data_IF_756073314074
#
_entry.id   IF_756073314074
#
_cell.length_a   1.000
_cell.length_b   1.000
_cell.length_c   1.000
_cell.angle_alpha   90.00
_cell.angle_beta   90.00
_cell.angle_gamma   90.00
#
_symmetry.space_group_name_H-M   'P 1'
#
loop_
_entity.id
_entity.type
_entity.pdbx_description
1 polymer ?
#
# COMPACT_ATOMS: atom_id res chain seq x y z
N UNK A 1 -7.79 -28.06 9.27
CA UNK A 1 -6.79 -27.35 9.01
C UNK A 1 -5.96 -27.31 7.37
N UNK A 2 -6.36 -25.90 7.02
CA UNK A 2 -5.96 -26.35 5.22
C UNK A 2 -4.00 -25.64 5.33
N UNK A 3 -4.04 -26.78 5.15
CA UNK A 3 -2.07 -27.22 4.94
C UNK A 3 -1.48 -26.15 4.23
N UNK A 4 -0.41 -25.19 4.95
CA UNK A 4 0.13 -24.01 4.22
C UNK A 4 1.03 -24.99 3.18
N UNK A 5 0.64 -24.08 2.16
CA UNK A 5 1.65 -24.49 0.81
C UNK A 5 2.80 -24.26 1.51
N UNK A 6 4.12 -25.44 1.67
CA UNK A 6 5.19 -25.22 1.73
C UNK A 6 6.14 -25.04 0.60
N UNK A 7 5.95 -23.36 0.46
CA UNK A 7 6.66 -22.69 -0.38
C UNK A 7 8.43 -22.83 -0.25
N UNK A 8 9.37 -23.74 -0.96
CA UNK A 8 10.77 -23.91 -0.85
C UNK A 8 11.39 -22.36 -0.64
N UNK A 9 11.88 -22.62 0.94
CA UNK A 9 12.35 -20.98 1.55
C UNK A 9 13.41 -20.34 1.01
N UNK A 10 14.30 -21.87 -0.07
CA UNK A 10 15.20 -21.05 -1.11
C UNK A 10 14.90 -20.48 -1.94
N UNK A 11 13.19 -20.55 -2.75
CA UNK A 11 12.59 -20.01 -3.75
C UNK A 11 12.60 -18.63 -3.36
N UNK A 12 11.85 -18.44 -2.10
CA UNK A 12 11.68 -17.15 -1.55
C UNK A 12 12.74 -16.36 -1.27
N UNK A 13 13.93 -16.79 -1.05
CA UNK A 13 15.29 -16.35 -0.67
C UNK A 13 15.41 -15.15 -2.24
N UNK A 14 15.98 -16.49 -3.23
CA UNK A 14 16.13 -16.11 -4.49
C UNK A 14 14.94 -15.34 -5.12
N UNK A 15 13.92 -15.40 -5.00
CA UNK A 15 12.82 -13.94 -5.74
C UNK A 15 12.79 -12.95 -4.60
N UNK A 16 13.34 -12.47 -3.60
CA UNK A 16 13.12 -11.46 -3.30
C UNK A 16 14.34 -10.70 -3.21
N UNK A 17 15.45 -11.86 -3.66
CA UNK A 17 17.00 -11.11 -4.03
C UNK A 17 16.79 -10.37 -5.26
N UNK A 18 16.17 -11.26 -6.35
CA UNK A 18 16.02 -10.61 -7.57
C UNK A 18 14.67 -9.51 -7.68
N UNK A 19 13.81 -9.04 -6.77
CA UNK A 19 13.14 -8.01 -6.37
C UNK A 19 14.14 -6.68 -5.96
N UNK A 20 14.70 -7.10 -5.20
CA UNK A 20 15.61 -6.01 -4.51
C UNK A 20 16.42 -5.53 -5.36
N UNK A 21 17.19 -6.49 -5.97
CA UNK A 21 17.72 -5.58 -7.35
C UNK A 21 17.66 -5.09 -8.18
N UNK A 22 16.17 -5.58 -8.53
CA UNK A 22 15.42 -4.29 -9.84
C UNK A 22 14.74 -3.13 -9.08
N UNK A 23 14.29 -3.09 -7.68
CA UNK A 23 13.86 -2.04 -7.26
C UNK A 23 15.10 -1.37 -6.79
N UNK A 24 16.25 -1.41 -6.64
CA UNK A 24 17.95 -0.80 -6.46
C UNK A 24 17.80 -0.12 -7.74
N UNK A 25 17.82 -0.76 -9.09
CA UNK A 25 18.17 -0.56 -10.46
C UNK A 25 16.71 0.81 -10.98
N UNK A 26 15.62 0.22 -10.48
CA UNK A 26 14.64 1.38 -10.73
C UNK A 26 15.18 2.69 -9.92
N UNK A 27 15.70 2.68 -8.75
CA UNK A 27 15.46 4.11 -7.71
C UNK A 27 17.06 4.62 -8.41
N UNK A 28 18.07 3.65 -9.17
CA UNK A 28 18.63 4.35 -9.74
C UNK A 28 18.83 4.80 -11.17
N UNK A 29 17.67 4.14 -11.76
CA UNK A 29 16.92 5.06 -13.03
C UNK A 29 16.47 6.09 -13.15
N UNK A 30 15.72 6.68 -11.66
CA UNK A 30 15.37 7.34 -11.45
C UNK A 30 15.49 8.51 -11.12
N UNK A 31 16.90 8.55 -10.69
CA UNK A 31 17.58 9.78 -10.11
C UNK A 31 18.29 10.35 -11.31
N UNK A 32 18.15 9.57 -12.49
CA UNK A 32 18.82 9.96 -13.73
C UNK A 32 17.45 10.49 -14.34
N UNK A 33 16.15 10.18 -14.00
CA UNK A 33 15.21 10.74 -14.56
C UNK A 33 14.79 11.89 -14.07
N UNK A 34 15.17 12.31 -12.44
CA UNK A 34 14.60 13.19 -12.37
C UNK A 34 15.34 14.00 -12.19
N UNK A 35 16.73 14.00 -12.62
CA UNK A 35 17.79 15.17 -12.96
C UNK A 35 17.78 15.74 -14.10
N UNK A 36 16.93 14.95 -14.93
CA UNK A 36 16.75 15.54 -16.50
C UNK A 36 15.30 16.41 -16.14
N UNK A 37 14.39 15.54 -15.49
CA UNK A 37 12.67 16.11 -15.53
C UNK A 37 12.69 16.34 -13.82
N UNK A 38 13.13 17.51 -13.13
CA UNK A 38 12.69 17.50 -11.61
C UNK A 38 11.74 17.87 -11.01
N UNK A 39 10.94 18.20 -11.74
CA UNK A 39 9.30 18.88 -11.58
C UNK A 39 8.09 17.52 -11.69
N UNK A 40 8.72 16.40 -12.63
CA UNK A 40 7.49 15.79 -12.95
C UNK A 40 7.38 14.56 -11.85
N UNK A 41 5.89 14.98 -11.74
CA UNK A 41 5.14 13.95 -10.55
C UNK A 41 4.03 12.83 -11.53
N UNK A 42 3.97 11.73 -10.71
CA UNK A 42 2.83 11.09 -11.25
C UNK A 42 1.90 11.09 -10.24
N UNK A 43 0.26 10.94 -10.42
CA UNK A 43 -0.74 11.33 -9.57
C UNK A 43 -1.20 9.75 -9.11
N UNK A 44 -1.11 9.38 -8.19
CA UNK A 44 -1.99 7.93 -7.59
C UNK A 44 -3.40 8.12 -7.38
N UNK A 45 -4.12 7.16 -7.69
CA UNK A 45 -5.65 7.42 -7.75
C UNK A 45 -5.87 6.90 -6.78
N UNK A 46 -6.98 7.96 -6.04
CA UNK A 46 -7.79 7.49 -4.77
C UNK A 46 -8.18 6.01 -4.50
N UNK A 47 -8.58 5.53 -5.82
CA UNK A 47 -9.41 4.29 -5.59
C UNK A 47 -8.92 3.54 -7.31
N UNK A 48 -8.62 2.08 -7.33
CA UNK A 48 -8.61 1.48 -8.56
C UNK A 48 -8.54 -0.13 -8.27
N UNK A 49 -10.40 -0.22 -9.32
CA UNK A 49 -10.79 -1.43 -9.07
C UNK A 49 -9.78 -2.63 -8.87
N UNK A 50 -10.03 -4.38 -8.79
CA UNK A 50 -9.18 -5.19 -9.33
C UNK A 50 -8.77 -5.36 -10.57
N UNK A 51 -7.68 -5.68 -10.93
CA UNK A 51 -7.40 -6.06 -11.93
C UNK A 51 -8.03 -7.78 -12.42
N UNK A 52 -7.95 -8.32 -11.89
CA UNK A 52 -8.93 -9.60 -11.46
C UNK A 52 -9.88 -9.71 -10.93
N UNK A 53 -11.05 -10.79 -10.81
CA UNK A 53 -12.09 -10.63 -10.29
C UNK A 53 -11.52 -11.10 -9.03
N UNK A 54 -12.27 -10.73 -7.60
CA UNK A 54 -12.40 -10.95 -6.57
C UNK A 54 -12.67 -12.50 -6.32
N UNK A 55 -11.75 -13.24 -5.16
CA UNK A 55 -12.32 -14.28 -4.71
C UNK A 55 -13.45 -14.00 -3.43
N UNK A 56 -14.58 -14.66 -4.00
CA UNK A 56 -15.65 -14.39 -3.01
C UNK A 56 -15.32 -14.34 -0.83
N UNK A 57 -14.42 -15.92 -1.05
CA UNK A 57 -14.43 -16.68 0.17
C UNK A 57 -13.68 -16.15 0.97
N UNK A 58 -12.84 -15.28 0.83
CA UNK A 58 -11.39 -14.32 1.71
C UNK A 58 -11.95 -13.93 3.34
N UNK A 59 -11.26 -14.54 4.09
CA UNK A 59 -11.82 -13.92 5.22
C UNK A 59 -11.38 -12.51 5.47
N UNK A 60 -9.72 -12.20 5.20
CA UNK A 60 -9.57 -10.82 5.05
C UNK A 60 -10.17 -9.90 3.70
N UNK A 61 -10.57 -8.52 3.75
CA UNK A 61 -11.18 -8.10 2.47
C UNK A 61 -9.94 -7.99 1.44
N UNK A 62 -10.43 -8.08 -0.08
CA UNK A 62 -9.37 -7.74 -0.35
C UNK A 62 -9.02 -6.54 -1.03
N UNK A 63 -8.54 -5.46 -0.26
CA UNK A 63 -8.41 -4.23 -0.26
C UNK A 63 -6.83 -3.94 0.34
N UNK A 64 -5.64 -3.06 -0.28
CA UNK A 64 -4.91 -2.72 -0.22
C UNK A 64 -5.13 -0.88 -0.11
N UNK A 65 -4.83 -0.31 1.57
CA UNK A 65 -4.77 0.53 1.98
C UNK A 65 -2.80 1.14 1.71
N UNK A 66 -3.18 2.73 1.26
CA UNK A 66 -1.86 3.24 1.06
C UNK A 66 -2.33 4.63 1.59
N UNK A 67 -1.24 5.49 1.98
CA UNK A 67 -1.60 7.18 2.28
C UNK A 67 -0.28 7.80 2.50
N UNK A 68 0.10 8.90 1.96
CA UNK A 68 0.97 10.25 1.80
C UNK A 68 0.08 11.18 2.47
N UNK A 69 0.38 12.28 2.78
CA UNK A 69 0.53 13.95 2.32
C UNK A 69 -0.02 14.59 1.43
N UNK A 70 0.03 13.45 -0.26
CA UNK A 70 -0.18 13.93 -1.32
C UNK A 70 -0.16 12.78 -2.46
N UNK A 71 -1.29 13.11 -3.12
CA UNK A 71 -1.24 11.64 -4.21
C UNK A 71 -0.13 12.42 -5.73
N UNK A 72 0.87 13.21 -5.46
CA UNK A 72 1.92 13.90 -6.41
C UNK A 72 2.50 13.17 -5.84
N UNK A 73 3.33 12.10 -6.21
CA UNK A 73 4.94 11.09 -6.08
C UNK A 73 5.65 11.38 -6.75
N UNK A 74 6.85 10.74 -6.48
CA UNK A 74 7.97 10.35 -7.55
C UNK A 74 7.90 8.98 -8.37
N UNK A 75 8.61 8.91 -9.42
CA UNK A 75 8.70 8.08 -10.53
C UNK A 75 8.93 6.30 -9.59
N UNK A 76 9.79 6.56 -8.42
CA UNK A 76 9.91 5.04 -7.55
C UNK A 76 8.96 4.67 -7.01
N UNK A 77 8.68 5.92 -6.72
CA UNK A 77 7.04 5.56 -5.76
C UNK A 77 5.74 5.16 -6.63
N UNK A 78 5.58 5.91 -7.45
CA UNK A 78 5.00 5.61 -8.84
C UNK A 78 4.85 3.79 -9.30
N UNK A 79 6.35 3.64 -9.31
CA UNK A 79 6.11 1.92 -10.31
C UNK A 79 6.03 1.15 -8.94
N UNK A 80 6.40 1.29 -7.35
CA UNK A 80 6.05 0.60 -6.50
C UNK A 80 4.49 0.82 -6.46
N UNK A 81 3.78 1.24 -6.83
CA UNK A 81 2.44 1.38 -6.89
C UNK A 81 2.43 0.34 -7.95
N UNK A 82 2.71 0.46 -9.14
CA UNK A 82 2.45 -0.58 -9.97
C UNK A 82 2.34 -2.24 -9.73
N UNK A 83 3.81 -2.16 -9.00
CA UNK A 83 4.14 -3.27 -8.64
C UNK A 83 3.42 -3.91 -7.84
N UNK A 84 3.07 -3.40 -6.95
CA UNK A 84 1.89 -3.55 -5.68
C UNK A 84 0.52 -4.43 -5.96
N UNK A 85 0.27 -3.38 -7.59
CA UNK A 85 -0.86 -3.63 -8.23
C UNK A 85 -0.76 -4.85 -8.64
N UNK A 86 0.45 -5.19 -9.57
CA UNK A 86 1.09 -6.67 -9.89
C UNK A 86 1.00 -7.81 -9.23
N UNK A 87 1.44 -7.68 -7.84
CA UNK A 87 1.70 -8.68 -7.30
C UNK A 87 0.08 -8.84 -6.29
N UNK A 88 -0.82 -8.05 -6.51
CA UNK A 88 -2.33 -8.04 -5.71
C UNK A 88 -3.43 -7.75 -6.87
N UNK A 89 -3.58 -8.78 -7.93
CA UNK A 89 -3.93 -8.47 -9.00
C UNK A 89 -5.45 -8.18 -8.86
N UNK A 90 -5.48 -9.24 -7.61
CA UNK A 90 -7.20 -9.04 -6.79
C UNK A 90 -7.98 -8.65 -5.76
N UNK A 91 -7.13 -7.62 -5.77
CA UNK A 91 -7.01 -6.69 -4.57
C UNK A 91 -7.79 -5.02 -5.21
N UNK A 92 -8.57 -4.67 -4.44
CA UNK A 92 -9.38 -3.11 -4.95
C UNK A 92 -7.60 -2.46 -4.12
N UNK A 93 -7.35 -1.14 -4.89
CA UNK A 93 -6.36 -0.21 -3.98
C UNK A 93 -6.80 1.19 -3.58
N UNK A 94 -6.83 1.24 -2.33
CA UNK A 94 -7.60 2.34 -1.86
C UNK A 94 -6.29 3.93 -1.26
N UNK A 95 -6.15 4.62 -1.61
CA UNK A 95 -5.35 5.72 -1.23
C UNK A 95 -6.09 6.88 -0.71
N UNK A 96 -5.27 7.29 0.46
CA UNK A 96 -5.97 8.37 1.04
C UNK A 96 -4.47 9.83 1.64
N UNK A 97 -5.17 10.76 1.48
CA UNK A 97 -4.09 11.98 1.30
C UNK A 97 -4.65 12.11 2.92
N UNK A 98 -3.59 13.29 3.53
CA UNK A 98 -3.97 13.59 4.68
C UNK A 98 -5.17 14.06 5.16
N UNK A 99 -5.69 15.01 4.24
CA UNK A 99 -7.49 15.41 4.21
C UNK A 99 -8.53 14.33 4.35
N UNK A 100 -8.31 13.23 3.30
CA UNK A 100 -9.30 12.41 3.20
C UNK A 100 -8.88 11.04 4.85
N UNK A 101 -8.16 11.50 4.82
CA UNK A 101 -7.83 10.65 6.53
C UNK A 101 -8.50 11.02 7.60
N UNK A 102 -8.36 12.56 7.61
CA UNK A 102 -9.30 13.34 8.32
C UNK A 102 -10.65 13.28 8.22
N UNK A 103 -11.31 13.79 6.97
CA UNK A 103 -12.56 13.22 6.67
C UNK A 103 -12.74 12.31 7.55
N UNK A 104 -12.33 10.98 6.84
CA UNK A 104 -12.46 9.70 7.05
C UNK A 104 -12.74 9.50 8.92
N UNK A 105 -11.96 9.72 9.35
CA UNK A 105 -11.69 9.61 11.21
C UNK A 105 -13.40 10.67 11.37
N UNK A 106 -13.68 11.68 11.01
CA UNK A 106 -14.59 12.78 11.31
C UNK A 106 -16.03 12.00 11.32
N UNK A 107 -15.85 10.74 10.43
CA UNK A 107 -17.31 10.41 9.57
C UNK A 107 -17.21 9.23 10.78
N UNK A 108 -16.32 8.51 10.72
CA UNK A 108 -16.84 7.25 11.41
C UNK A 108 -16.48 7.07 12.42
N UNK A 109 -15.69 7.89 13.20
CA UNK A 109 -14.92 7.53 14.93
C UNK A 109 -15.73 9.45 15.73
N UNK A 110 -15.72 8.83 16.73
CA UNK A 110 -16.50 9.69 18.30
C UNK A 110 -15.39 10.74 17.77
N UNK A 111 -15.56 11.97 19.38
CA UNK A 111 -15.07 13.33 19.20
C UNK A 111 -13.96 12.92 19.75
N UNK A 112 -13.73 12.14 20.94
CA UNK A 112 -12.31 11.46 21.51
C UNK A 112 -11.07 11.31 20.34
N UNK A 113 -11.85 10.53 19.38
CA UNK A 113 -10.50 9.95 18.88
C UNK A 113 -10.13 10.76 17.81
N UNK A 114 -11.06 11.76 17.27
CA UNK A 114 -10.76 12.64 16.53
C UNK A 114 -10.19 13.93 17.00
N UNK A 115 -10.39 14.03 18.48
CA UNK A 115 -9.17 14.83 19.06
C UNK A 115 -7.60 14.36 19.37
N UNK A 116 -7.83 13.03 19.36
CA UNK A 116 -6.40 12.56 19.61
C UNK A 116 -5.86 12.02 18.46
N UNK A 117 -6.47 12.12 17.12
CA UNK A 117 -5.76 12.13 15.99
C UNK A 117 -5.04 13.82 15.31
N UNK A 118 -5.88 14.44 15.99
CA UNK A 118 -5.67 16.54 15.42
C UNK A 118 -4.42 16.57 16.34
N UNK A 119 -4.46 16.25 17.72
CA UNK A 119 -2.82 16.30 18.13
C UNK A 119 -1.76 15.57 17.68
N UNK A 120 -1.99 14.71 16.91
CA UNK A 120 -0.53 14.22 16.37
C UNK A 120 0.14 15.44 15.13
N UNK A 121 0.82 15.92 15.60
CA UNK A 121 2.06 16.84 14.69
C UNK A 121 3.07 16.02 13.55
N UNK A 122 3.14 15.20 13.84
CA UNK A 122 4.04 14.38 12.76
C UNK A 122 2.93 13.30 12.32
N UNK A 123 3.27 13.86 10.85
CA UNK A 123 2.54 13.35 9.53
C UNK A 123 2.61 11.35 10.05
N UNK A 124 3.63 10.61 10.20
CA UNK A 124 4.21 9.88 10.04
C UNK A 124 3.24 9.55 11.14
N UNK A 125 2.88 9.66 12.66
CA UNK A 125 2.49 9.25 13.25
C UNK A 125 0.80 9.31 13.09
N UNK A 126 0.06 10.44 12.39
CA UNK A 126 -1.02 10.55 11.85
C UNK A 126 -1.16 9.19 10.96
N UNK A 127 -0.58 9.16 10.35
CA UNK A 127 -0.31 7.55 9.27
C UNK A 127 -0.63 6.26 9.97
N UNK A 128 0.44 6.50 10.86
CA UNK A 128 0.18 5.06 11.70
C UNK A 128 -1.09 4.91 12.86
N UNK A 129 -1.53 5.87 13.34
CA UNK A 129 -3.01 5.88 13.94
C UNK A 129 -3.88 5.66 12.78
N UNK A 130 -4.32 6.58 11.86
CA UNK A 130 -5.09 5.99 10.74
C UNK A 130 -5.18 4.42 9.79
N UNK A 131 -3.89 3.95 10.38
CA UNK A 131 -4.05 2.63 9.49
C UNK A 131 -4.68 1.74 10.65
N UNK A 132 -4.31 2.16 11.73
CA UNK A 132 -5.26 1.26 12.81
C UNK A 132 -6.42 1.15 12.40
N UNK A 133 -7.27 2.54 12.27
CA UNK A 133 -8.65 3.01 12.02
C UNK A 133 -9.31 2.29 11.32
N UNK A 134 -8.46 2.43 10.06
CA UNK A 134 -8.98 1.83 8.27
C UNK A 134 -8.71 0.43 8.77
N UNK A 135 -8.08 -0.44 9.11
CA UNK A 135 -8.04 -1.46 9.34
C UNK A 135 -9.01 -2.15 10.37
N UNK A 136 -9.41 -1.70 11.48
CA UNK A 136 -10.68 -1.92 12.29
C UNK A 136 -11.83 -2.17 11.40
N UNK A 137 -11.96 -0.88 10.77
CA UNK A 137 -13.55 -0.07 10.52
C UNK A 137 -13.40 -1.52 8.51
N UNK A 138 -12.56 -1.65 7.98
CA UNK A 138 -13.05 -2.03 6.77
C UNK A 138 -11.67 -3.23 6.70
N UNK A 139 -11.53 -3.53 6.99
CA UNK A 139 -10.24 -4.61 7.17
C UNK A 139 -8.84 -4.86 6.16
N UNK A 140 -8.77 -5.62 5.55
CA UNK A 140 -7.45 -5.52 4.67
C UNK A 140 -6.34 -5.24 4.61
N UNK A 141 -5.48 -4.94 3.99
CA UNK A 141 -3.94 -5.03 3.65
C UNK A 141 -3.52 -3.39 3.89
N UNK A 142 -2.79 -3.18 4.92
CA UNK A 142 -1.85 -1.48 4.72
C UNK A 142 -0.68 -2.13 4.57
N UNK A 143 -0.41 -0.59 3.43
CA UNK A 143 1.53 -1.06 2.96
C UNK A 143 1.58 0.46 2.84
N UNK A 144 3.21 0.52 3.29
CA UNK A 144 3.26 1.47 3.59
C UNK A 144 3.93 2.18 1.98
N UNK A 145 3.51 3.80 1.59
CA UNK A 145 4.13 4.28 0.87
C UNK A 145 5.17 3.63 -0.15
N UNK A 146 6.34 3.23 0.28
CA UNK A 146 7.57 3.10 -0.54
C UNK A 146 7.73 1.11 0.05
N UNK A 147 6.99 1.17 0.47
CA UNK A 147 6.64 -0.93 0.91
C UNK A 147 6.81 -1.33 -0.25
N UNK A 148 6.61 -2.65 -1.00
CA UNK A 148 6.73 -3.59 -1.72
C UNK A 148 6.43 -4.57 -1.62
N UNK A 149 5.41 -5.47 -2.20
CA UNK A 149 4.93 -6.84 -1.71
C UNK A 149 6.29 -7.66 -2.26
N UNK A 150 6.80 -8.40 -1.63
CA UNK A 150 8.21 -9.63 -2.06
C UNK A 150 7.73 -11.12 -2.70
N UNK A 151 6.14 -10.98 -2.15
CA UNK A 151 5.65 -12.41 -2.83
C UNK A 151 4.02 -11.90 -2.90
N UNK A 152 3.35 -12.90 -3.86
CA UNK A 152 1.74 -12.49 -4.45
C UNK A 152 1.05 -12.56 -3.09
N UNK A 153 0.07 -11.17 -3.00
CA UNK A 153 -0.44 -11.46 -1.65
C UNK A 153 -1.83 -12.00 -1.44
N UNK A 154 -2.52 -12.54 -2.52
CA UNK A 154 -3.11 -13.57 -2.47
C UNK A 154 -3.06 -14.84 -2.41
N UNK A 155 -1.82 -15.08 -2.09
CA UNK A 155 -0.84 -16.34 -1.71
C UNK A 155 -0.82 -16.48 -0.01
N UNK A 156 -0.27 -15.09 0.68
CA UNK A 156 -0.10 -14.72 1.67
C UNK A 156 -1.13 -14.69 2.66
N UNK A 157 -2.34 -14.42 2.12
CA UNK A 157 -3.11 -13.67 3.16
C UNK A 157 -4.18 -15.31 2.80
N UNK A 158 -4.90 -15.80 3.79
CA UNK A 158 -5.71 -16.77 3.55
C UNK A 158 -7.31 -16.64 2.94
N UNK A 159 -7.71 -17.64 2.48
CA UNK A 159 -9.13 -17.17 1.87
C UNK A 159 -10.04 -17.54 3.15
#
# INVERSE_FOLDING_TARGET
MPTRPTTNKTLIVVVSRFIKLFANITKLLSYVFHAIVPNKRFTLPERSAPWLAPKNDSVVPRIIWQTNFTNKVTLPVYLNYLFNRLMAPRFEYRFMITEARKAFIAEHYNKDINQQYSRLQIGAAQADFWRLLVLQKHGGVYLDIDAHAIWPLGSVIPN
#
